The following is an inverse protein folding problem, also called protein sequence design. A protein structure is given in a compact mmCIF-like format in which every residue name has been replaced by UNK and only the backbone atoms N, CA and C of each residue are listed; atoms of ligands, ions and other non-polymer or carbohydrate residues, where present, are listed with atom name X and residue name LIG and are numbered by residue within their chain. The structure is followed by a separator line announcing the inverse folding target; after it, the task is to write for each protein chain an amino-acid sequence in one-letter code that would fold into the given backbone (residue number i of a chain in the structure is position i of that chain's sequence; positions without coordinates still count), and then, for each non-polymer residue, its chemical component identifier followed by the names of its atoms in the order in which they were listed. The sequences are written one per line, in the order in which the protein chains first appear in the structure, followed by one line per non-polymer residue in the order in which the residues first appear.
data_IF_127750066952
#
_entry.id   IF_127750066952
#
_cell.length_a   1.000
_cell.length_b   1.000
_cell.length_c   1.000
_cell.angle_alpha   90.00
_cell.angle_beta   90.00
_cell.angle_gamma   90.00
#
_symmetry.space_group_name_H-M   'P 1'
#
loop_
_entity.id
_entity.type
_entity.pdbx_description
1 polymer ?
#
# COMPACT_ATOMS: atom_id res chain seq x y z
N UNK A 1 -3.43 32.81 -15.53
CA UNK A 1 -4.54 32.02 -16.03
C UNK A 1 -4.87 31.93 -14.45
N UNK A 2 -5.84 31.67 -13.69
CA UNK A 2 -6.70 32.67 -12.68
C UNK A 2 -6.55 31.52 -11.81
N UNK A 3 -5.47 31.63 -10.87
CA UNK A 3 -5.30 30.13 -9.62
C UNK A 3 -6.58 30.77 -8.81
N UNK A 4 -8.12 30.38 -9.00
CA UNK A 4 -9.27 30.84 -7.79
C UNK A 4 -8.83 29.97 -6.90
N UNK A 5 -8.09 30.34 -5.55
CA UNK A 5 -7.98 29.38 -4.12
C UNK A 5 -9.24 28.90 -4.22
N UNK A 6 -9.71 28.03 -4.83
CA UNK A 6 -10.95 27.78 -3.92
C UNK A 6 -10.50 26.75 -2.49
N UNK A 7 -11.88 27.57 -1.30
CA UNK A 7 -11.86 27.09 -0.18
C UNK A 7 -11.83 25.74 0.05
N UNK A 8 -10.51 24.80 0.30
CA UNK A 8 -10.64 23.33 0.56
C UNK A 8 -10.00 23.11 1.81
N UNK A 9 -10.56 21.92 2.33
CA UNK A 9 -10.84 21.53 3.89
C UNK A 9 -11.37 19.84 3.38
N UNK A 10 -10.46 19.03 3.91
CA UNK A 10 -10.33 17.58 4.14
C UNK A 10 -11.23 17.41 5.58
N UNK A 11 -12.43 16.86 5.30
CA UNK A 11 -13.70 16.73 6.69
C UNK A 11 -13.30 15.51 7.19
N UNK A 12 -12.91 14.49 6.58
CA UNK A 12 -12.49 13.07 7.37
C UNK A 12 -11.70 12.76 6.26
N UNK A 13 -10.12 12.21 6.78
CA UNK A 13 -9.41 11.92 6.39
C UNK A 13 -9.50 10.62 5.03
N UNK A 14 -10.51 9.75 6.27
CA UNK A 14 -10.81 8.58 5.46
C UNK A 14 -9.89 7.11 5.94
N UNK A 15 -10.17 6.22 5.35
CA UNK A 15 -9.43 4.79 5.86
C UNK A 15 -8.25 3.71 4.83
N UNK A 16 -7.27 3.19 5.81
CA UNK A 16 -6.64 2.51 4.74
C UNK A 16 -7.17 1.45 4.59
N UNK A 17 -7.87 0.75 3.60
CA UNK A 17 -8.34 -0.63 3.60
C UNK A 17 -6.76 -1.38 3.24
N UNK A 18 -6.32 -2.62 3.66
CA UNK A 18 -5.08 -3.31 3.30
C UNK A 18 -5.71 -3.64 1.74
N UNK A 19 -6.41 -4.73 2.03
CA UNK A 19 -6.96 -5.36 0.39
C UNK A 19 -7.08 -4.44 -0.41
N UNK A 20 -6.94 -3.10 -0.63
CA UNK A 20 -7.34 -2.06 -1.32
C UNK A 20 -5.50 -1.10 -1.96
N UNK A 21 -5.01 -0.93 -0.39
CA UNK A 21 -3.93 -0.20 -0.40
C UNK A 21 -2.89 -0.74 -0.49
N UNK A 22 -2.71 -2.32 -0.40
CA UNK A 22 -1.71 -2.99 -0.28
C UNK A 22 -1.96 -4.71 -1.01
N UNK A 23 -3.25 -4.93 -1.55
CA UNK A 23 -3.01 -5.83 -2.87
C UNK A 23 -2.66 -5.51 -4.37
N UNK A 24 -2.95 -6.55 -4.70
CA UNK A 24 -3.34 -6.62 -6.37
C UNK A 24 -3.26 -4.85 -7.10
N UNK A 25 -4.38 -4.33 -6.55
CA UNK A 25 -4.74 -3.06 -7.36
C UNK A 25 -4.40 -2.11 -6.46
N UNK A 26 -3.81 -2.04 -5.81
CA UNK A 26 -3.26 -1.07 -4.93
C UNK A 26 -2.38 0.25 -5.68
N UNK A 27 -1.70 -0.08 -7.32
CA UNK A 27 -1.55 0.74 -7.88
C UNK A 27 -2.61 2.13 -7.86
N UNK A 28 -3.76 1.56 -8.25
CA UNK A 28 -5.75 2.49 -8.04
C UNK A 28 -5.63 3.59 -7.44
N UNK A 29 -4.89 3.29 -6.01
CA UNK A 29 -5.39 3.80 -4.73
C UNK A 29 -3.97 4.72 -3.63
N UNK A 30 -2.89 4.69 -4.62
CA UNK A 30 -2.17 5.54 -4.65
C UNK A 30 -2.01 6.93 -5.16
N UNK A 31 -1.54 8.12 -5.72
CA UNK A 31 -1.45 9.03 -6.41
C UNK A 31 -0.16 9.84 -6.16
N UNK A 32 1.05 9.90 -7.46
CA UNK A 32 2.58 9.99 -6.98
C UNK A 32 2.08 11.49 -8.16
N UNK A 33 2.60 12.45 -7.14
CA UNK A 33 2.58 13.76 -7.57
C UNK A 33 4.02 14.24 -7.57
N UNK A 34 4.84 14.77 -8.78
CA UNK A 34 6.41 15.35 -8.28
C UNK A 34 5.76 17.07 -8.26
N UNK A 35 6.83 17.07 -6.67
CA UNK A 35 6.93 18.28 -6.34
C UNK A 35 7.79 19.27 -6.47
N UNK A 36 7.34 20.50 -6.89
CA UNK A 36 8.54 21.22 -7.37
C UNK A 36 9.70 21.97 -6.64
N UNK A 37 10.38 20.94 -6.06
CA UNK A 37 11.34 21.57 -4.76
C UNK A 37 12.52 21.05 -5.74
N UNK A 38 13.73 22.04 -5.75
CA UNK A 38 14.88 21.51 -5.95
C UNK A 38 15.47 20.49 -6.37
N UNK A 39 14.74 19.34 -6.09
CA UNK A 39 14.83 17.70 -5.69
C UNK A 39 14.41 16.96 -6.68
N UNK A 40 13.32 17.36 -7.18
CA UNK A 40 12.33 17.02 -8.05
C UNK A 40 11.69 15.41 -7.35
N UNK A 41 11.46 15.37 -5.80
CA UNK A 41 11.14 14.33 -5.27
C UNK A 41 9.36 13.53 -5.29
N UNK A 42 8.80 12.96 -5.78
CA UNK A 42 8.30 12.37 -6.04
C UNK A 42 7.36 12.07 -4.91
N UNK A 43 6.18 12.48 -4.49
CA UNK A 43 4.77 12.52 -3.38
C UNK A 43 4.25 11.49 -3.81
N UNK A 44 4.31 10.25 -3.00
CA UNK A 44 3.49 9.24 -2.71
C UNK A 44 2.02 9.32 -1.95
N UNK A 45 0.64 9.65 -2.28
CA UNK A 45 -0.24 10.07 -1.38
C UNK A 45 -1.10 8.79 -1.49
N UNK A 46 -2.02 8.31 -0.25
CA UNK A 46 -2.74 7.12 -0.51
C UNK A 46 -4.37 8.16 -0.69
N UNK A 47 -5.00 7.32 -1.65
CA UNK A 47 -6.49 8.00 -1.74
C UNK A 47 -7.26 7.20 -0.71
N UNK A 48 -7.77 7.44 0.16
CA UNK A 48 -8.40 7.01 1.63
C UNK A 48 -9.93 6.36 1.18
N UNK A 49 -10.16 5.17 1.42
CA UNK A 49 -11.90 4.69 1.50
C UNK A 49 -12.58 5.79 2.54
N UNK A 50 -14.01 6.63 1.73
CA UNK A 50 -14.47 7.19 2.81
C UNK A 50 -14.07 8.57 3.39
N UNK A 51 -12.74 9.12 2.20
CA UNK A 51 -12.34 10.02 2.21
C UNK A 51 -13.28 11.14 2.03
N UNK A 52 -13.24 12.21 3.01
CA UNK A 52 -14.32 13.56 2.37
C UNK A 52 -13.72 14.82 2.39
N UNK A 53 -13.43 15.54 1.51
CA UNK A 53 -13.00 16.37 0.83
C UNK A 53 -14.44 17.77 0.74
N UNK A 54 -14.06 18.96 1.15
CA UNK A 54 -15.32 20.28 1.09
C UNK A 54 -14.34 21.14 -0.05
N UNK A 55 -15.13 21.49 -1.15
CA UNK A 55 -14.57 22.97 -2.17
C UNK A 55 -16.05 23.13 -1.72
N UNK A 56 -15.30 25.21 -2.03
CA UNK A 56 -16.53 25.92 -2.44
C UNK A 56 -16.68 26.01 -3.56
N UNK A 57 -17.41 26.37 -4.58
CA UNK A 57 -17.66 27.00 -5.68
C UNK A 57 -19.21 27.41 -6.28
N UNK A 58 -18.70 28.59 -6.94
CA UNK A 58 -19.74 29.74 -6.89
C UNK A 58 -20.89 29.95 -5.60
N UNK A 59 -19.96 30.13 -3.88
CA UNK A 59 -20.48 30.13 -3.11
C UNK A 59 -21.61 28.74 -2.43
N UNK A 60 -21.56 27.70 -3.42
CA UNK A 60 -22.16 26.60 -3.39
C UNK A 60 -20.85 25.40 -2.50
N UNK A 61 -21.39 24.60 -1.21
CA UNK A 61 -20.56 24.11 -0.75
C UNK A 61 -20.61 22.46 -1.68
N UNK A 62 -19.34 21.57 -2.23
CA UNK A 62 -19.16 20.39 -2.95
C UNK A 62 -18.65 19.38 -2.08
N UNK A 63 -19.13 18.21 -1.57
CA UNK A 63 -18.51 17.35 -0.89
C UNK A 63 -18.29 16.29 -1.81
N UNK A 64 -16.91 15.66 -2.09
CA UNK A 64 -16.53 14.30 -2.93
C UNK A 64 -16.51 13.66 -1.65
N UNK A 65 -16.68 12.15 -1.40
CA UNK A 65 -16.47 11.31 -0.75
C UNK A 65 -16.28 10.34 -1.61
N UNK A 66 -14.86 9.62 -1.07
CA UNK A 66 -14.40 8.54 -1.83
C UNK A 66 -15.20 7.14 -1.68
N UNK A 67 -15.41 5.98 -2.64
CA UNK A 67 -15.67 4.67 -2.23
C UNK A 67 -14.96 3.51 -2.83
N UNK A 68 -15.13 2.34 -2.21
CA UNK A 68 -14.84 1.18 -3.17
C UNK A 68 -15.66 1.40 -4.52
N UNK A 69 -15.41 1.62 -5.94
CA UNK A 69 -15.62 0.70 -7.09
C UNK A 69 -15.01 -0.07 -7.68
N UNK A 70 -15.36 -1.07 -7.10
CA UNK A 70 -14.70 -2.89 -8.12
C UNK A 70 -13.17 -2.64 -8.09
N UNK A 71 -12.34 -2.60 -6.41
CA UNK A 71 -11.14 -2.32 -6.47
C UNK A 71 -10.56 -0.98 -7.23
N UNK A 72 -11.12 -0.56 -7.63
CA UNK A 72 -10.57 1.15 -7.72
C UNK A 72 -11.47 2.16 -7.14
N UNK A 73 -10.83 3.41 -6.84
CA UNK A 73 -11.54 4.63 -6.26
C UNK A 73 -12.51 5.08 -7.01
N UNK A 74 -13.95 4.97 -6.64
CA UNK A 74 -15.52 6.06 -6.89
C UNK A 74 -15.53 7.03 -6.13
N UNK A 75 -15.51 7.84 -6.85
CA UNK A 75 -16.35 9.65 -6.26
C UNK A 75 -17.75 9.74 -6.51
N UNK A 76 -18.11 10.38 -5.13
CA UNK A 76 -19.52 10.48 -5.49
C UNK A 76 -19.69 11.94 -4.58
N UNK A 77 -20.90 12.79 -5.34
CA UNK A 77 -20.54 14.07 -4.74
C UNK A 77 -21.94 14.14 -4.13
N UNK A 78 -22.18 14.51 -2.73
CA UNK A 78 -22.64 14.24 -1.88
C UNK A 78 -24.21 15.20 -2.36
N UNK A 79 -24.03 16.54 -2.81
CA UNK A 79 -24.65 17.08 -3.63
C UNK A 79 -25.62 16.35 -4.77
N UNK A 80 -25.05 15.32 -5.42
CA UNK A 80 -25.43 14.96 -6.12
C UNK A 80 -26.65 13.43 -5.76
N UNK A 81 -28.26 13.75 -5.56
CA UNK A 81 -29.18 13.05 -5.02
C UNK A 81 -29.53 11.81 -5.40
N UNK A 82 -28.68 11.17 -6.98
CA UNK A 82 -28.29 9.59 -7.38
C UNK A 82 -27.48 9.60 -7.24
N UNK A 83 -26.40 10.30 -6.05
CA UNK A 83 -25.09 9.13 -5.52
C UNK A 83 -24.69 8.42 -6.64
N UNK A 84 -24.35 9.00 -7.92
CA UNK A 84 -23.56 8.36 -8.81
C UNK A 84 -22.04 8.28 -8.52
N UNK A 85 -21.45 7.02 -9.05
CA UNK A 85 -20.59 6.61 -8.42
C UNK A 85 -19.43 7.16 -9.70
N UNK A 86 -18.67 8.15 -10.14
CA UNK A 86 -17.86 8.89 -11.05
C UNK A 86 -16.43 7.86 -10.86
N UNK A 87 -15.73 7.38 -12.07
CA UNK A 87 -14.81 6.87 -12.18
C UNK A 87 -13.09 7.98 -11.62
N UNK A 88 -13.74 9.45 -11.80
CA UNK A 88 -12.77 10.78 -11.02
C UNK A 88 -13.69 11.49 -10.70
N UNK A 89 -12.62 12.25 -9.68
CA UNK A 89 -13.12 13.54 -8.47
C UNK A 89 -13.85 14.26 -9.62
N UNK A 90 -13.14 14.63 -10.90
CA UNK A 90 -13.35 15.56 -11.43
C UNK A 90 -14.48 15.60 -12.31
N UNK A 91 -15.10 14.52 -12.71
CA UNK A 91 -16.15 13.86 -13.30
C UNK A 91 -17.42 14.14 -12.13
N UNK A 92 -17.19 13.76 -11.21
CA UNK A 92 -17.90 14.11 -9.92
C UNK A 92 -18.29 15.54 -9.45
N UNK A 93 -17.41 16.58 -9.94
CA UNK A 93 -17.74 17.73 -9.66
C UNK A 93 -18.62 18.48 -10.64
N UNK A 94 -17.91 18.10 -11.72
CA UNK A 94 -18.50 18.99 -13.14
C UNK A 94 -19.61 18.36 -14.24
N UNK A 95 -20.47 16.95 -13.16
CA UNK A 95 -21.57 16.77 -13.34
C UNK A 95 -22.45 16.72 -12.30
N UNK A 96 -22.00 17.00 -11.40
CA UNK A 96 -22.48 17.65 -10.18
C UNK A 96 -22.97 19.30 -10.44
N UNK A 97 -21.96 19.71 -10.46
CA UNK A 97 -21.83 21.06 -10.96
C UNK A 97 -22.84 21.52 -12.02
N UNK A 98 -23.30 20.99 -13.50
CA UNK A 98 -23.83 21.11 -13.93
C UNK A 98 -25.19 21.11 -13.82
N UNK A 99 -25.53 19.81 -13.36
CA UNK A 99 -26.76 19.76 -12.54
C UNK A 99 -27.21 20.92 -11.91
N UNK A 100 -26.66 21.59 -11.26
CA UNK A 100 -27.36 22.18 -10.05
C UNK A 100 -27.19 23.71 -10.80
N UNK A 101 -26.62 23.95 -11.69
CA UNK A 101 -26.41 25.47 -12.13
C UNK A 101 -26.47 25.45 -13.67
N UNK A 102 -27.13 24.76 -14.10
CA UNK A 102 -27.12 24.12 -15.76
C UNK A 102 -26.05 25.04 -16.32
N UNK A 103 -24.89 25.40 -16.17
CA UNK A 103 -23.44 25.69 -16.85
C UNK A 103 -22.34 24.52 -16.95
N UNK A 104 -21.75 23.95 -18.07
CA UNK A 104 -20.70 23.34 -17.97
C UNK A 104 -19.03 24.11 -17.59
N UNK A 105 -18.73 23.43 -16.47
CA UNK A 105 -17.40 23.51 -16.09
C UNK A 105 -16.15 22.43 -16.24
N UNK A 106 -15.00 22.78 -16.01
CA UNK A 106 -13.35 22.25 -16.42
C UNK A 106 -12.66 22.20 -15.03
N UNK A 107 -12.78 21.49 -13.84
CA UNK A 107 -11.66 21.37 -13.32
C UNK A 107 -10.98 20.35 -13.05
N UNK A 108 -9.77 20.48 -12.84
CA UNK A 108 -8.62 19.75 -12.99
C UNK A 108 -8.66 18.35 -11.87
N UNK A 109 -8.34 17.45 -12.06
CA UNK A 109 -8.01 15.99 -11.07
C UNK A 109 -7.14 16.42 -10.08
N UNK A 110 -5.90 16.60 -9.76
CA UNK A 110 -5.03 17.23 -8.26
C UNK A 110 -5.56 18.34 -7.37
N UNK A 111 -6.02 19.35 -8.50
CA UNK A 111 -6.76 20.30 -6.85
C UNK A 111 -8.16 19.92 -6.73
N UNK A 112 -8.85 18.89 -7.20
CA UNK A 112 -9.95 18.72 -6.78
C UNK A 112 -9.73 17.51 -5.67
N UNK A 113 -8.68 16.73 -5.37
CA UNK A 113 -8.31 16.30 -3.91
C UNK A 113 -7.41 16.82 -3.26
N UNK A 114 -6.90 18.32 -3.38
CA UNK A 114 -6.33 19.34 -2.12
C UNK A 114 -5.04 18.44 -2.23
N UNK A 115 -4.01 17.46 -3.02
CA UNK A 115 -3.15 17.01 -2.77
C UNK A 115 -1.67 18.21 -3.16
N UNK A 116 -1.95 19.21 -3.76
CA UNK A 116 -1.23 20.38 -3.73
C UNK A 116 -1.32 21.39 -1.95
N UNK A 117 -2.25 21.02 -0.92
CA UNK A 117 -2.15 21.36 0.38
C UNK A 117 -1.07 20.45 1.46
N UNK A 118 -0.30 20.96 1.79
CA UNK A 118 0.45 20.32 2.43
C UNK A 118 0.44 19.79 3.73
N UNK A 119 -0.48 20.19 4.33
CA UNK A 119 -1.39 19.83 5.45
C UNK A 119 -2.41 18.85 5.52
N UNK A 120 -3.38 19.00 4.37
CA UNK A 120 -3.94 17.51 3.92
C UNK A 120 -2.79 16.56 3.59
N UNK A 121 -2.01 16.76 2.81
CA UNK A 121 -1.31 15.35 2.65
C UNK A 121 -0.62 14.74 3.89
N UNK A 122 -0.08 15.75 4.55
CA UNK A 122 0.00 15.29 6.53
C UNK A 122 -1.11 14.34 6.91
N UNK A 123 -1.99 15.01 6.97
CA UNK A 123 -3.41 14.23 7.23
C UNK A 123 -3.43 12.82 6.52
N UNK A 124 -3.40 12.84 5.51
CA UNK A 124 -3.49 11.80 4.40
C UNK A 124 -2.53 10.70 4.78
N UNK A 125 -1.65 11.20 5.06
CA UNK A 125 -0.27 10.82 5.80
C UNK A 125 -0.05 9.71 6.97
N UNK A 126 -0.81 10.03 7.85
CA UNK A 126 -1.32 9.46 9.32
C UNK A 126 -1.61 8.02 9.05
N UNK A 127 -1.13 7.31 9.82
CA UNK A 127 -1.46 5.63 9.83
C UNK A 127 -1.06 5.04 8.86
N UNK A 128 -0.45 5.52 7.85
CA UNK A 128 0.55 4.75 6.81
C UNK A 128 1.56 3.91 7.24
N UNK A 129 1.40 3.16 6.67
CA UNK A 129 2.77 1.89 7.41
C UNK A 129 3.98 1.65 6.58
N UNK A 130 3.18 1.72 5.04
CA UNK A 130 4.61 1.68 4.26
C UNK A 130 4.27 2.55 2.60
N UNK A 131 4.73 3.21 2.32
CA UNK A 131 4.45 4.06 1.28
C UNK A 131 4.74 3.55 -0.18
N UNK A 132 4.06 3.28 -0.74
CA UNK A 132 4.23 2.17 -2.19
C UNK A 132 5.12 3.25 -3.52
N UNK A 133 6.25 2.56 -4.04
CA UNK A 133 7.08 3.47 -4.76
C UNK A 133 6.97 2.55 -6.60
N UNK A 134 7.16 3.32 -7.65
CA UNK A 134 7.59 2.94 -8.54
C UNK A 134 9.10 3.09 -8.86
N UNK A 135 9.56 2.16 -9.93
CA UNK A 135 10.36 1.85 -10.58
C UNK A 135 10.21 1.54 -11.79
N UNK A 136 11.33 2.05 -13.25
CA UNK A 136 11.57 2.01 -14.13
C UNK A 136 12.37 0.77 -14.25
N UNK A 137 12.18 -0.34 -14.98
CA UNK A 137 13.37 -1.24 -16.00
C UNK A 137 12.84 -1.57 -17.33
N UNK A 138 13.62 -0.90 -17.99
CA UNK A 138 13.49 -0.71 -19.72
C UNK A 138 11.97 -0.04 -19.80
N UNK A 139 11.14 -0.11 -20.18
CA UNK A 139 9.77 0.79 -20.38
C UNK A 139 8.47 0.19 -19.36
N UNK A 140 8.84 -0.52 -18.82
CA UNK A 140 8.15 -1.22 -17.39
C UNK A 140 8.62 -0.51 -16.42
N UNK A 141 6.64 0.50 -15.86
CA UNK A 141 6.66 0.72 -14.73
C UNK A 141 6.19 -0.40 -13.71
N UNK A 142 6.94 -0.36 -12.83
CA UNK A 142 6.79 -1.79 -11.40
C UNK A 142 6.64 -0.93 -10.50
N UNK A 143 4.92 -1.20 -10.19
CA UNK A 143 4.77 -0.01 -8.42
C UNK A 143 5.18 -1.53 -7.46
N UNK A 144 5.69 -1.03 -6.30
CA UNK A 144 6.35 -1.82 -5.36
C UNK A 144 5.63 -1.63 -4.35
N UNK A 145 4.72 -2.90 -4.18
CA UNK A 145 3.38 -2.53 -3.43
C UNK A 145 4.01 -2.82 -1.71
N UNK A 146 4.40 -3.85 -1.61
CA UNK A 146 5.43 -4.23 -0.17
C UNK A 146 7.05 -4.66 -0.04
N UNK A 147 7.28 -4.25 0.67
CA UNK A 147 9.09 -5.18 0.89
C UNK A 147 8.55 -6.38 2.07
N UNK A 148 9.30 -7.41 1.13
CA UNK A 148 9.81 -8.32 2.26
C UNK A 148 11.35 -8.98 2.07
N UNK A 149 11.73 -9.26 3.54
CA UNK A 149 13.01 -9.85 3.56
C UNK A 149 13.74 -10.69 3.75
N UNK A 150 14.73 -11.49 3.44
CA UNK A 150 15.30 -12.87 3.76
C UNK A 150 17.25 -12.72 3.63
N UNK A 151 17.51 -13.65 4.64
CA UNK A 151 19.07 -13.93 4.30
C UNK A 151 19.81 -13.96 3.16
N UNK A 152 18.91 -14.47 1.87
CA UNK A 152 18.88 -14.52 0.48
C UNK A 152 19.74 -13.66 0.33
N UNK A 153 21.57 -13.69 0.18
CA UNK A 153 22.77 -12.35 -1.06
C UNK A 153 22.52 -12.67 -2.02
N UNK A 154 21.68 -14.00 -2.35
CA UNK A 154 21.20 -13.55 -4.28
C UNK A 154 20.50 -13.21 -4.68
N UNK A 155 19.02 -13.18 -3.88
CA UNK A 155 18.28 -12.53 -4.05
C UNK A 155 18.21 -10.72 -3.77
N UNK A 156 19.55 -10.42 -3.54
CA UNK A 156 19.45 -8.82 -3.14
C UNK A 156 18.67 -8.78 -1.74
N UNK A 157 18.53 -9.80 -0.58
CA UNK A 157 17.81 -9.91 0.33
C UNK A 157 16.39 -9.85 0.30
N UNK A 158 15.62 -9.99 -0.79
CA UNK A 158 14.81 -9.67 -0.71
C UNK A 158 13.61 -11.44 -0.65
N UNK A 159 12.55 -11.34 0.25
CA UNK A 159 11.87 -12.55 0.82
C UNK A 159 10.56 -12.30 0.84
N UNK A 160 10.04 -13.11 1.60
CA UNK A 160 8.17 -13.18 1.86
C UNK A 160 7.56 -11.85 2.31
N UNK A 161 6.76 -11.39 1.78
CA UNK A 161 6.01 -10.53 1.92
C UNK A 161 6.07 -9.56 1.25
N UNK A 162 7.32 -9.76 0.05
CA UNK A 162 7.62 -9.06 -1.16
C UNK A 162 6.62 -8.50 -2.36
N UNK A 163 6.18 -7.95 -2.26
CA UNK A 163 4.94 -7.49 -3.48
C UNK A 163 5.09 -6.99 -4.30
N UNK A 164 5.04 -7.18 -5.80
CA UNK A 164 4.87 -5.94 -6.68
C UNK A 164 3.80 -6.21 -8.14
N UNK A 165 3.30 -4.99 -8.91
CA UNK A 165 2.60 -5.11 -9.80
C UNK A 165 3.16 -4.41 -11.30
N UNK A 166 2.60 -4.59 -12.52
CA UNK A 166 2.77 -4.08 -13.35
C UNK A 166 1.88 -4.56 -13.91
N UNK A 167 1.16 -3.16 -15.30
CA UNK A 167 0.53 -4.15 -16.20
C UNK A 167 1.27 -4.37 -17.46
N UNK A 168 0.92 -5.23 -18.44
CA UNK A 168 1.67 -6.14 -19.31
C UNK A 168 0.71 -6.55 -20.48
N UNK A 169 0.85 -6.79 -21.55
CA UNK A 169 -0.05 -7.41 -22.66
C UNK A 169 0.23 -8.97 -22.16
N UNK A 170 -0.80 -9.74 -21.81
CA UNK A 170 -0.99 -10.92 -21.53
C UNK A 170 -2.05 -12.25 -22.68
N UNK A 171 -1.69 -13.11 -23.65
CA UNK A 171 -2.90 -13.39 -24.50
C UNK A 171 -3.55 -12.63 -25.12
N UNK A 172 -3.00 -11.40 -25.68
CA UNK A 172 -3.31 -10.38 -26.60
C UNK A 172 -4.00 -9.38 -25.44
N UNK A 173 -4.16 -9.14 -24.42
CA UNK A 173 -5.37 -8.04 -23.36
C UNK A 173 -4.05 -7.75 -22.19
N UNK A 174 -4.86 -6.30 -22.22
CA UNK A 174 -4.01 -5.70 -21.10
C UNK A 174 -4.36 -6.34 -19.68
N UNK A 175 -3.69 -6.98 -19.28
CA UNK A 175 -3.36 -7.53 -17.71
C UNK A 175 -2.61 -6.98 -16.89
N UNK A 176 -3.29 -6.95 -15.69
CA UNK A 176 -2.22 -6.45 -14.55
C UNK A 176 -1.84 -7.95 -13.71
N UNK A 177 -0.45 -7.91 -14.05
CA UNK A 177 0.59 -8.62 -13.54
C UNK A 177 1.16 -8.41 -12.26
N UNK A 178 0.94 -9.68 -11.45
CA UNK A 178 1.24 -9.25 -9.32
C UNK A 178 1.98 -10.28 -9.16
N UNK A 179 2.94 -9.57 -8.75
CA UNK A 179 4.49 -10.74 -8.34
C UNK A 179 4.15 -10.89 -6.80
N UNK A 180 4.34 -11.71 -5.81
CA UNK A 180 5.27 -11.94 -4.76
C UNK A 180 5.91 -13.29 -4.74
N UNK A 181 6.62 -12.64 -3.18
CA UNK A 181 7.57 -14.34 -2.59
C UNK A 181 6.69 -14.26 -1.16
N UNK A 182 6.63 -15.68 -1.23
CA UNK A 182 5.37 -15.76 0.04
C UNK A 182 6.28 -17.30 0.01
N UNK A 183 6.75 -17.65 1.19
CA UNK A 183 7.79 -18.83 1.76
C UNK A 183 8.62 -19.77 0.84
N UNK A 184 9.96 -18.25 1.10
CA UNK A 184 10.91 -18.58 -0.20
C UNK A 184 10.10 -19.63 -1.92
N UNK A 185 8.79 -18.98 -1.88
CA UNK A 185 8.45 -19.43 -3.27
C UNK A 185 8.23 -17.99 -4.46
N UNK A 186 8.06 -18.38 -5.55
CA UNK A 186 8.00 -16.96 -6.00
C UNK A 186 6.81 -17.46 -6.99
N UNK A 187 5.53 -16.41 -6.73
CA UNK A 187 4.12 -16.45 -7.54
C UNK A 187 4.14 -15.20 -8.19
N UNK A 188 3.40 -14.86 -9.16
CA UNK A 188 2.96 -14.48 -10.33
C UNK A 188 1.31 -14.72 -10.70
N UNK A 189 0.40 -13.99 -10.25
CA UNK A 189 -1.15 -14.10 -10.51
C UNK A 189 -1.18 -13.23 -11.27
N UNK A 190 -1.85 -13.54 -12.54
CA UNK A 190 -2.48 -12.37 -13.78
C UNK A 190 -4.03 -12.42 -13.24
N UNK A 191 -4.61 -10.58 -13.96
CA UNK A 191 -5.61 -10.48 -13.57
C UNK A 191 -6.12 -10.01 -14.85
N UNK A 192 -7.24 -10.27 -14.81
CA UNK A 192 -8.03 -9.43 -16.08
C UNK A 192 -9.17 -8.75 -15.73
N UNK A 193 -8.72 -7.17 -15.63
CA UNK A 193 -10.12 -6.44 -14.91
C UNK A 193 -9.87 -6.62 -13.51
N UNK A 194 -10.58 -7.04 -12.63
CA UNK A 194 -10.62 -7.43 -11.45
C UNK A 194 -11.09 -9.01 -10.79
N UNK A 195 -10.62 -9.96 -11.94
CA UNK A 195 -10.83 -10.87 -11.93
C UNK A 195 -9.19 -12.05 -12.06
N UNK A 196 -8.55 -12.95 -11.13
CA UNK A 196 -7.89 -13.45 -11.40
C UNK A 196 -7.80 -14.64 -12.20
N UNK A 197 -7.22 -14.67 -13.46
CA UNK A 197 -7.36 -15.91 -14.66
C UNK A 197 -6.14 -16.81 -14.23
N UNK A 198 -4.84 -16.53 -13.76
CA UNK A 198 -3.75 -18.04 -13.61
C UNK A 198 -3.33 -17.15 -12.39
N UNK A 199 -2.51 -18.37 -12.60
CA UNK A 199 -1.41 -18.58 -10.99
C UNK A 199 -0.42 -19.15 -11.01
N UNK A 200 1.02 -18.67 -11.34
CA UNK A 200 2.19 -19.12 -11.43
C UNK A 200 2.89 -19.27 -10.34
N UNK A 201 3.62 -20.56 -9.91
CA UNK A 201 4.75 -20.28 -8.57
C UNK A 201 6.05 -21.18 -9.86
N UNK A 202 7.29 -20.80 -8.85
CA UNK A 202 8.28 -20.98 -9.01
C UNK A 202 9.59 -20.88 -7.59
N UNK A 203 10.73 -21.57 -8.21
CA UNK A 203 11.76 -21.81 -6.81
C UNK A 203 12.53 -20.44 -7.44
N UNK A 204 12.68 -19.70 -8.25
CA UNK A 204 13.42 -18.51 -8.35
C UNK A 204 12.28 -17.90 -9.49
N UNK A 205 12.93 -15.92 -9.48
CA UNK A 205 11.83 -15.21 -10.15
C UNK A 205 12.27 -15.56 -11.79
N UNK A 206 13.12 -16.47 -11.97
CA UNK A 206 13.08 -17.16 -13.76
C UNK A 206 12.56 -17.76 -13.53
N UNK A 207 12.79 -18.90 -12.80
CA UNK A 207 11.67 -20.20 -13.02
C UNK A 207 9.89 -20.09 -12.95
N UNK A 208 9.82 -19.07 -12.03
CA UNK A 208 8.11 -18.62 -12.66
C UNK A 208 7.72 -17.84 -13.65
N UNK A 209 9.21 -16.72 -14.29
CA UNK A 209 8.66 -16.55 -15.65
C UNK A 209 8.83 -16.73 -16.53
N UNK A 210 9.59 -18.12 -16.97
CA UNK A 210 10.12 -18.73 -18.08
C UNK A 210 8.26 -19.53 -17.94
N UNK A 211 7.88 -19.93 -17.00
CA UNK A 211 6.62 -20.29 -17.35
C UNK A 211 5.27 -19.63 -18.16
N UNK A 212 5.41 -18.12 -18.21
CA UNK A 212 4.67 -17.54 -18.63
C UNK A 212 4.48 -17.27 -19.91
N UNK A 213 5.95 -17.52 -21.02
CA UNK A 213 6.63 -17.14 -21.96
C UNK A 213 5.82 -16.25 -22.67
N UNK A 214 6.33 -14.71 -21.86
CA UNK A 214 6.44 -13.61 -22.31
C UNK A 214 7.22 -12.85 -21.40
N UNK A 215 7.70 -11.48 -22.16
CA UNK A 215 8.65 -10.83 -21.89
C UNK A 215 10.31 -11.49 -21.49
N UNK A 216 9.96 -12.56 -22.31
CA UNK A 216 11.12 -13.76 -22.56
C UNK A 216 13.22 -13.04 -22.81
N UNK A 217 12.89 -12.11 -23.26
CA UNK A 217 14.05 -11.13 -23.50
C UNK A 217 14.82 -10.22 -22.21
N UNK A 218 13.76 -10.43 -21.00
CA UNK A 218 14.09 -9.95 -19.47
C UNK A 218 14.55 -11.10 -18.41
N UNK A 219 15.44 -11.10 -17.94
CA UNK A 219 15.51 -11.30 -16.86
C UNK A 219 14.05 -11.31 -15.67
N UNK A 220 14.04 -12.43 -15.08
CA UNK A 220 12.93 -12.39 -14.00
C UNK A 220 13.30 -11.78 -13.13
N UNK A 221 14.72 -12.26 -12.04
CA UNK A 221 14.92 -10.94 -11.15
C UNK A 221 14.84 -9.69 -11.39
N UNK A 222 15.05 -9.21 -12.50
CA UNK A 222 14.82 -7.51 -13.23
C UNK A 222 13.17 -6.96 -13.46
N UNK A 223 12.31 -8.53 -13.82
CA UNK A 223 10.95 -8.02 -13.38
C UNK A 223 10.39 -8.11 -12.44
N UNK A 224 10.94 -8.45 -11.41
CA UNK A 224 10.67 -8.67 -10.02
C UNK A 224 10.93 -7.58 -9.40
N UNK A 225 12.17 -6.79 -10.23
CA UNK A 225 12.66 -5.40 -9.24
C UNK A 225 13.79 -5.44 -8.82
N UNK A 226 14.24 -6.88 -8.60
CA UNK A 226 15.21 -7.02 -7.21
C UNK A 226 16.48 -6.43 -7.76
N UNK A 227 16.95 -6.06 -8.97
CA UNK A 227 18.42 -6.07 -9.09
C UNK A 227 18.13 -4.95 -8.94
N UNK A 228 17.20 -3.98 -9.24
CA UNK A 228 17.14 -1.94 -8.76
C UNK A 228 17.10 -1.38 -7.60
N UNK A 229 18.58 -0.63 -7.59
CA UNK A 229 19.31 -0.08 -6.26
C UNK A 229 18.26 0.65 -5.89
N UNK A 230 16.98 1.25 -6.11
CA UNK A 230 16.12 1.80 -5.12
C UNK A 230 15.59 0.82 -4.07
N UNK A 231 15.44 -0.48 -4.79
CA UNK A 231 14.57 -1.79 -3.99
C UNK A 231 15.69 -2.12 -3.33
N UNK A 232 16.72 -2.56 -3.66
CA UNK A 232 17.84 -2.89 -2.52
C UNK A 232 18.00 -2.04 -1.69
N UNK A 233 18.43 -0.86 -1.64
CA UNK A 233 18.02 0.25 -0.52
C UNK A 233 16.88 0.42 0.19
N UNK A 234 15.76 0.29 0.11
CA UNK A 234 14.35 -0.19 0.18
C UNK A 234 14.92 -1.50 1.74
N UNK A 235 15.07 -2.32 1.03
CA UNK A 235 15.13 -3.79 1.55
C UNK A 235 16.21 -3.49 2.68
N UNK A 236 17.29 -3.18 2.84
CA UNK A 236 18.40 -3.04 3.83
C UNK A 236 18.27 -2.21 4.56
N UNK A 237 17.63 -0.85 4.28
CA UNK A 237 16.77 -0.24 5.19
C UNK A 237 15.60 -0.47 6.02
N UNK A 238 14.79 -1.63 5.57
CA UNK A 238 13.74 -2.35 5.98
C UNK A 238 14.08 -3.45 7.24
N UNK A 239 15.39 -4.48 7.10
CA UNK A 239 16.18 -4.53 7.52
C UNK A 239 16.77 -4.36 9.08
N UNK A 240 17.01 -3.04 8.70
CA UNK A 240 17.78 -2.18 9.86
C UNK A 240 16.32 -1.83 10.79
N UNK A 241 15.33 -1.70 10.70
CA UNK A 241 14.54 -1.50 11.33
C UNK A 241 13.55 -1.96 12.55
N UNK A 242 13.32 -2.00 13.45
CA UNK A 242 13.34 -3.05 14.69
C UNK A 242 11.63 -2.88 13.93
N UNK A 243 10.89 -4.34 14.29
CA UNK A 243 9.60 -4.47 13.57
C UNK A 243 8.51 -4.01 13.92
N UNK A 244 8.82 -3.27 15.42
CA UNK A 244 7.51 -2.44 15.98
C UNK A 244 8.28 -1.42 16.60
N UNK A 245 7.77 -0.20 17.09
CA UNK A 245 7.87 0.75 17.72
C UNK A 245 7.09 0.44 19.38
N UNK A 246 7.55 1.14 20.32
CA UNK A 246 6.83 1.11 21.44
C UNK A 246 5.16 1.05 21.40
N UNK A 247 4.82 1.86 20.70
CA UNK A 247 3.52 2.56 20.32
C UNK A 247 2.66 1.27 19.48
N UNK A 248 3.26 0.53 18.93
CA UNK A 248 2.78 -0.81 18.15
C UNK A 248 2.73 -1.73 18.94
N UNK A 249 3.27 -2.36 20.10
CA UNK A 249 3.33 -3.09 21.17
C UNK A 249 1.66 -3.47 21.41
N UNK A 250 0.84 -2.92 21.30
CA UNK A 250 -0.76 -3.68 21.53
C UNK A 250 -1.36 -3.82 19.87
N UNK A 251 -0.56 -3.53 18.82
CA UNK A 251 -1.39 -4.09 17.73
C UNK A 251 -0.66 -5.79 17.71
N UNK A 252 -1.63 -6.36 17.52
CA UNK A 252 -1.52 -8.29 17.45
C UNK A 252 -1.18 -8.10 16.28
N UNK A 253 -1.64 -8.11 15.41
CA UNK A 253 -0.87 -8.12 13.94
C UNK A 253 0.41 -7.86 13.89
N UNK A 254 0.81 -6.67 14.22
CA UNK A 254 1.98 -6.37 14.09
C UNK A 254 2.65 -7.23 15.22
N UNK A 255 2.56 -7.06 16.22
CA UNK A 255 3.18 -8.11 17.23
C UNK A 255 3.55 -9.63 16.39
N UNK A 256 2.25 -10.27 15.97
CA UNK A 256 2.39 -11.34 15.90
C UNK A 256 3.66 -11.76 14.68
N UNK A 257 3.83 -10.77 13.96
CA UNK A 257 4.45 -10.54 12.77
C UNK A 257 5.65 -10.39 13.29
N UNK A 258 5.87 -9.38 14.13
CA UNK A 258 7.37 -9.12 14.73
C UNK A 258 7.94 -10.74 14.95
N UNK A 259 6.81 -11.06 16.27
CA UNK A 259 7.42 -12.37 16.72
C UNK A 259 7.49 -13.58 15.64
N UNK A 260 7.14 -14.03 15.09
CA UNK A 260 7.22 -15.16 14.07
C UNK A 260 8.45 -14.41 13.14
N UNK A 261 9.01 -13.44 12.76
CA UNK A 261 10.23 -13.00 12.08
C UNK A 261 11.67 -12.97 13.15
N UNK A 262 11.95 -12.43 13.97
CA UNK A 262 12.65 -12.57 15.06
C UNK A 262 12.58 -13.31 16.04
N UNK A 263 11.43 -13.76 17.08
CA UNK A 263 11.90 -14.75 18.16
C UNK A 263 11.31 -16.01 18.20
N UNK A 264 10.40 -16.23 16.88
CA UNK A 264 10.14 -17.79 16.88
C UNK A 264 11.34 -18.62 16.49
N UNK A 265 12.80 -18.32 15.64
CA UNK A 265 13.66 -19.10 15.56
C UNK A 265 14.40 -19.27 16.78
N UNK A 266 14.13 -18.21 17.85
CA UNK A 266 15.17 -18.27 19.36
C UNK A 266 14.57 -19.34 20.59
N UNK A 267 13.52 -19.55 20.14
CA UNK A 267 12.87 -20.09 21.60
C UNK A 267 12.64 -21.85 21.12
N UNK A 268 13.51 -22.96 21.77
CA UNK A 268 12.98 -24.07 21.81
C UNK A 268 11.84 -24.25 22.17
N UNK A 269 10.92 -25.76 20.97
CA UNK A 269 9.94 -25.88 20.63
C UNK A 269 9.03 -26.72 22.76
N UNK A 270 10.16 -26.57 23.10
CA UNK A 270 10.13 -27.16 24.43
C UNK A 270 8.86 -26.30 25.29
N UNK A 271 9.22 -25.26 25.27
CA UNK A 271 8.49 -24.11 26.02
C UNK A 271 7.13 -23.51 25.66
N UNK A 272 6.72 -24.09 24.11
CA UNK A 272 5.34 -23.97 23.59
C UNK A 272 4.08 -24.73 23.67
N UNK A 273 4.46 -25.84 24.28
CA UNK A 273 3.66 -26.87 24.21
C UNK A 273 2.61 -26.40 25.85
N UNK A 274 3.53 -25.65 26.79
CA UNK A 274 2.85 -25.31 27.84
C UNK A 274 1.95 -23.73 27.46
N UNK A 275 2.56 -23.12 26.89
CA UNK A 275 1.81 -21.96 26.29
C UNK A 275 0.48 -22.32 25.59
N UNK A 276 0.54 -23.32 24.61
CA UNK A 276 -0.76 -23.36 23.73
C UNK A 276 -1.98 -24.52 24.02
N UNK A 277 -1.60 -25.50 25.38
CA UNK A 277 -1.98 -26.11 25.96
C UNK A 277 -3.16 -25.99 27.28
N UNK A 278 -2.28 -24.51 27.25
CA UNK A 278 -3.54 -23.97 28.76
C UNK A 278 -4.44 -23.31 27.77
N UNK A 279 -6.14 -23.80 27.39
CA UNK A 279 -7.35 -23.92 27.07
C UNK A 279 -7.75 -21.51 27.34
N UNK A 280 -8.36 -21.35 27.23
CA UNK A 280 -9.39 -20.00 26.92
C UNK A 280 -8.86 -19.05 28.26
N UNK A 281 -8.12 -18.27 28.49
CA UNK A 281 -8.76 -16.52 28.62
C UNK A 281 -7.83 -15.30 28.22
N UNK A 282 -8.63 -14.58 27.76
CA UNK A 282 -7.87 -13.29 27.19
C UNK A 282 -7.51 -12.19 28.56
N UNK A 283 -7.54 -12.74 29.87
CA UNK A 283 -6.77 -12.57 30.57
C UNK A 283 -5.53 -12.79 31.25
N UNK A 284 -4.99 -13.96 30.01
CA UNK A 284 -3.93 -14.65 29.94
C UNK A 284 -2.90 -13.66 29.20
N UNK A 285 -3.17 -12.76 27.97
CA UNK A 285 -2.47 -12.13 27.55
C UNK A 285 -2.02 -10.63 28.25
N UNK A 286 -3.05 -10.27 28.95
CA UNK A 286 -2.63 -8.76 29.43
C UNK A 286 -1.85 -8.99 30.47
N UNK A 287 -1.46 -10.16 31.11
CA UNK A 287 -0.24 -10.52 32.70
C UNK A 287 0.88 -11.09 31.99
N UNK A 288 0.61 -11.52 30.83
CA UNK A 288 1.85 -12.54 29.66
C UNK A 288 2.87 -11.27 28.77
N UNK A 289 2.04 -10.25 28.59
CA UNK A 289 3.33 -8.82 27.63
C UNK A 289 3.97 -8.65 28.68
N UNK A 290 4.20 -8.32 30.24
CA UNK A 290 5.30 -8.02 30.68
C UNK A 290 6.25 -8.82 30.96
N UNK A 291 5.92 -9.90 31.10
CA UNK A 291 6.75 -11.48 31.10
C UNK A 291 7.31 -11.31 29.39
N UNK A 292 6.94 -11.17 28.50
CA UNK A 292 7.27 -10.85 27.21
C UNK A 292 8.56 -9.69 27.03
N UNK A 293 8.08 -8.87 27.61
CA UNK A 293 9.09 -7.33 27.50
C UNK A 293 10.05 -8.16 28.35
N UNK A 294 10.26 -8.61 29.75
CA UNK A 294 10.94 -8.71 30.14
C UNK A 294 11.88 -9.54 29.48
N UNK A 295 11.38 -10.39 29.27
CA UNK A 295 12.17 -11.68 28.03
C UNK A 295 13.08 -10.94 26.70
N UNK A 296 12.22 -10.25 26.30
CA UNK A 296 12.87 -9.38 25.30
C UNK A 296 13.40 -8.26 25.86
N UNK A 297 13.75 -7.70 26.85
CA UNK A 297 14.60 -6.69 27.44
C UNK A 297 15.89 -7.29 27.62
N UNK A 298 15.76 -8.90 28.43
CA UNK A 298 16.67 -9.72 28.37
C UNK A 298 17.91 -10.45 27.15
N UNK A 299 17.20 -10.13 26.34
CA UNK A 299 17.59 -10.97 24.93
C UNK A 299 18.21 -9.92 24.27
N UNK A 300 17.92 -8.53 24.14
CA UNK A 300 18.54 -7.36 23.48
C UNK A 300 19.39 -6.20 24.51
N UNK A 301 19.72 -6.55 25.60
CA UNK A 301 20.30 -6.06 26.43
C UNK A 301 20.32 -4.52 26.68
N UNK A 302 18.67 -4.20 26.53
CA UNK A 302 18.32 -2.76 26.49
C UNK A 302 18.13 -2.24 28.23
N UNK A 303 17.89 -1.08 28.59
CA UNK A 303 18.13 -0.69 30.04
C UNK A 303 16.93 -0.62 30.76
N UNK A 304 16.27 -1.01 31.84
CA UNK A 304 15.21 -0.97 32.48
C UNK A 304 14.92 0.11 32.93
N UNK A 305 13.60 0.85 31.91
CA UNK A 305 12.95 2.14 32.17
C UNK A 305 12.01 1.63 33.01
N UNK A 306 12.25 2.19 34.45
CA UNK A 306 11.30 2.79 35.29
C UNK A 306 9.86 3.46 34.85
#
# INVERSE_FOLDING_TARGET
MFIQNHKRQLLAPGIIIQKLHYGPFAVSWWVFIKTKSTQNKQTCIPIRVNMRIKFELNQKEFIIRVVDNNWKPGYVCELDTEAIIYSTSSAAINETYKKIFDVKTRFSRPSVLGFDNEIMVEQLWAEVLFFPFQIIIQDITIFVIALGSSDRVEWNFAGPGYHSSFFHKYHGQRSLIYQLIINMEYRIDIYHQENKIQTYTGKSPNDVWTKLNILKSHNGKDLFGLCNQLIIEAIRNYIKIPYCKACDWNNVEIMTHAFEKHLKRRISVVNLNFLLNGNNNQQLLSNFLPTLLLYIQQILNLPTLY
#
